data_IF_773290493584
#
_entry.id   IF_773290493584
#
_cell.length_a   1.000
_cell.length_b   1.000
_cell.length_c   1.000
_cell.angle_alpha   90.00
_cell.angle_beta   90.00
_cell.angle_gamma   90.00
#
_symmetry.space_group_name_H-M   'P 1'
#
loop_
_entity.id
_entity.type
_entity.pdbx_description
1 polymer ?
#
# COMPACT_ATOMS: atom_id res chain seq x y z
N UNK A 1 -18.01 19.32 29.34
CA UNK A 1 -18.17 18.57 28.19
C UNK A 1 -18.05 19.33 27.07
N UNK A 2 -16.93 19.37 27.05
CA UNK A 2 -16.10 20.05 25.45
C UNK A 2 -15.71 19.02 24.32
N UNK A 3 -16.73 18.72 23.52
CA UNK A 3 -16.96 18.21 22.15
C UNK A 3 -15.74 18.91 21.32
N UNK A 4 -14.20 18.43 21.34
CA UNK A 4 -13.41 18.79 19.82
C UNK A 4 -14.16 17.91 18.83
N UNK A 5 -14.56 18.46 17.86
CA UNK A 5 -15.29 17.83 16.54
C UNK A 5 -13.08 18.32 15.79
N UNK A 6 -12.61 16.94 15.84
CA UNK A 6 -12.13 16.75 14.95
C UNK A 6 -12.66 17.00 13.16
N UNK A 7 -11.23 17.85 12.64
CA UNK A 7 -11.77 17.97 11.22
C UNK A 7 -11.05 17.17 10.29
N UNK A 8 -11.51 16.24 9.37
CA UNK A 8 -10.57 15.31 8.55
C UNK A 8 -10.30 16.27 7.62
N UNK A 9 -8.96 16.03 6.72
CA UNK A 9 -8.76 16.98 5.64
C UNK A 9 -9.70 15.93 4.75
N UNK A 10 -10.95 16.99 4.09
CA UNK A 10 -11.31 16.94 2.86
C UNK A 10 -10.49 16.34 1.58
N UNK A 11 -10.63 15.31 1.25
CA UNK A 11 -10.08 14.85 -0.21
C UNK A 11 -11.26 14.32 -1.16
N UNK A 12 -11.72 15.67 -2.03
CA UNK A 12 -12.24 15.22 -2.93
C UNK A 12 -12.37 14.62 -4.12
N UNK A 13 -12.97 13.22 -4.15
CA UNK A 13 -12.95 12.19 -4.93
C UNK A 13 -13.93 12.68 -6.73
N UNK A 14 -13.49 12.88 -7.25
CA UNK A 14 -14.28 13.39 -8.67
C UNK A 14 -14.03 11.88 -9.65
N UNK A 15 -15.23 10.84 -9.55
CA UNK A 15 -15.34 10.21 -10.43
C UNK A 15 -15.83 10.19 -11.60
N UNK A 16 -15.22 10.60 -12.40
CA UNK A 16 -15.43 10.74 -13.95
C UNK A 16 -15.83 9.10 -14.68
N UNK A 17 -16.78 8.55 -14.68
CA UNK A 17 -17.50 7.24 -15.32
C UNK A 17 -18.18 8.19 -16.78
N UNK A 18 -17.36 7.96 -17.42
CA UNK A 18 -18.00 8.05 -19.09
C UNK A 18 -18.26 6.68 -19.65
N UNK A 19 -19.66 6.58 -19.68
CA UNK A 19 -20.31 5.99 -20.28
C UNK A 19 -20.25 5.00 -21.88
N UNK A 20 -19.64 4.07 -22.55
CA UNK A 20 -20.10 3.90 -23.35
C UNK A 20 -20.17 2.53 -23.80
N UNK A 21 -21.35 1.95 -24.32
CA UNK A 21 -21.58 0.79 -25.06
C UNK A 21 -22.29 -0.23 -24.44
N UNK A 22 -23.41 -0.06 -23.94
CA UNK A 22 -24.11 -1.69 -23.65
C UNK A 22 -24.61 -2.11 -24.74
N UNK A 23 -23.62 -3.45 -25.51
CA UNK A 23 -23.94 -4.07 -25.92
C UNK A 23 -23.18 -5.50 -25.91
N UNK A 24 -22.08 -5.74 -26.27
CA UNK A 24 -21.16 -6.39 -25.31
C UNK A 24 -20.86 -6.84 -24.02
N UNK A 25 -21.20 -5.93 -22.99
CA UNK A 25 -20.98 -5.72 -21.64
C UNK A 25 -21.29 -7.42 -20.87
N UNK A 26 -22.54 -8.16 -21.15
CA UNK A 26 -22.59 -9.39 -20.46
C UNK A 26 -21.76 -10.78 -20.75
N UNK A 27 -21.19 -10.84 -22.13
CA UNK A 27 -19.98 -12.17 -22.24
C UNK A 27 -18.23 -11.32 -22.11
N UNK A 28 -18.15 -10.21 -22.15
CA UNK A 28 -16.94 -10.06 -21.46
C UNK A 28 -16.75 -9.95 -19.66
N UNK A 29 -18.02 -9.86 -19.52
CA UNK A 29 -18.27 -10.33 -17.81
C UNK A 29 -17.94 -11.38 -17.81
N UNK A 30 -18.81 -12.31 -18.12
CA UNK A 30 -18.68 -14.00 -17.99
C UNK A 30 -17.17 -14.76 -18.17
N UNK A 31 -16.36 -13.82 -19.52
CA UNK A 31 -14.82 -14.80 -19.78
C UNK A 31 -14.24 -14.16 -18.64
N UNK A 32 -14.04 -12.56 -17.76
CA UNK A 32 -13.44 -12.29 -16.86
C UNK A 32 -13.71 -13.13 -15.80
N UNK A 33 -14.68 -13.61 -15.08
CA UNK A 33 -15.34 -13.99 -13.84
C UNK A 33 -14.53 -15.27 -14.30
N UNK A 34 -14.66 -16.41 -15.24
CA UNK A 34 -14.03 -17.17 -15.41
C UNK A 34 -11.98 -17.74 -15.67
N UNK A 35 -11.61 -16.68 -15.98
CA UNK A 35 -10.26 -16.20 -16.18
C UNK A 35 -9.95 -16.12 -14.23
N UNK A 36 -10.82 -15.57 -13.66
CA UNK A 36 -10.48 -14.68 -12.36
C UNK A 36 -10.32 -16.16 -11.59
N UNK A 37 -11.08 -17.23 -11.45
CA UNK A 37 -11.46 -18.52 -10.83
C UNK A 37 -10.46 -19.35 -11.14
N UNK A 38 -9.90 -19.37 -12.67
CA UNK A 38 -8.71 -20.12 -12.67
C UNK A 38 -7.27 -19.45 -12.08
N UNK A 39 -7.19 -18.29 -12.10
CA UNK A 39 -5.69 -17.48 -11.67
C UNK A 39 -5.78 -17.81 -10.28
N UNK A 40 -7.34 -17.44 -9.49
CA UNK A 40 -7.22 -17.76 -7.85
C UNK A 40 -6.89 -19.05 -7.83
N UNK A 41 -7.20 -20.38 -8.40
CA UNK A 41 -7.15 -21.76 -7.94
C UNK A 41 -5.38 -22.33 -8.29
N UNK A 42 -5.23 -21.37 -9.18
CA UNK A 42 -3.53 -21.69 -9.74
C UNK A 42 -3.15 -21.13 -9.21
N UNK A 43 -2.97 -19.56 -8.64
CA UNK A 43 -2.21 -18.84 -7.51
C UNK A 43 -2.24 -19.67 -6.29
N UNK A 44 -3.42 -19.75 -5.44
CA UNK A 44 -3.94 -21.19 -4.75
C UNK A 44 -3.65 -22.29 -4.59
N UNK A 45 -3.07 -22.70 -5.28
CA UNK A 45 -2.01 -24.29 -5.53
C UNK A 45 -0.65 -23.84 -6.20
N UNK A 46 -0.14 -22.90 -6.34
CA UNK A 46 0.93 -22.49 -6.39
C UNK A 46 1.47 -22.13 -4.57
N UNK A 47 0.92 -21.40 -4.18
CA UNK A 47 0.82 -20.91 -3.19
C UNK A 47 1.01 -22.21 -1.94
N UNK A 48 0.19 -23.06 -1.94
CA UNK A 48 0.10 -24.13 -1.12
C UNK A 48 1.16 -25.31 -1.35
N UNK A 49 1.98 -25.50 -2.46
CA UNK A 49 3.24 -25.74 -2.84
C UNK A 49 3.71 -25.48 -2.79
N UNK A 50 4.39 -24.20 -2.59
CA UNK A 50 5.61 -23.64 -2.41
C UNK A 50 5.98 -23.39 -0.61
N UNK A 51 4.87 -23.14 -0.01
CA UNK A 51 4.38 -23.07 1.80
C UNK A 51 4.65 -24.62 2.20
N UNK A 52 4.81 -25.69 1.62
CA UNK A 52 3.74 -26.78 1.91
C UNK A 52 4.54 -27.31 3.21
N UNK A 53 6.05 -27.26 3.35
CA UNK A 53 6.50 -27.07 4.49
C UNK A 53 7.23 -26.50 5.45
N UNK A 54 6.29 -25.16 5.29
CA UNK A 54 6.66 -23.92 5.96
C UNK A 54 5.75 -23.20 7.06
N UNK A 55 4.40 -23.67 6.76
CA UNK A 55 3.47 -24.05 7.85
C UNK A 55 1.65 -23.81 6.57
N UNK A 56 0.98 -23.11 7.24
CA UNK A 56 -0.43 -23.29 6.85
C UNK A 56 -0.78 -22.03 6.13
N UNK A 57 -1.08 -22.38 5.09
CA UNK A 57 -1.66 -21.32 4.26
C UNK A 57 -3.13 -20.91 4.59
N UNK A 58 -3.31 -19.33 4.52
CA UNK A 58 -4.52 -19.04 4.93
C UNK A 58 -5.04 -17.17 3.95
N UNK A 59 -5.69 -17.60 2.95
CA UNK A 59 -5.92 -16.29 1.64
C UNK A 59 -6.92 -15.44 2.47
N UNK A 60 -6.42 -14.12 2.10
CA UNK A 60 -7.61 -13.22 2.85
C UNK A 60 -8.26 -12.59 1.70
N UNK A 61 -7.54 -12.20 -0.11
CA UNK A 61 -8.27 -11.54 -0.16
C UNK A 61 -7.03 -11.86 -1.58
N UNK A 62 -7.91 -12.02 -3.03
CA UNK A 62 -7.67 -11.62 -4.63
C UNK A 62 -7.97 -10.68 -5.09
N UNK A 63 -7.26 -9.57 -5.72
CA UNK A 63 -7.31 -8.66 -6.52
C UNK A 63 -8.13 -8.94 -7.91
N UNK A 64 -8.05 -8.01 -8.21
CA UNK A 64 -8.77 -8.67 -9.61
C UNK A 64 -7.76 -8.88 -10.59
N UNK A 65 -8.20 -9.78 -11.61
CA UNK A 65 -7.38 -10.04 -12.66
C UNK A 65 -6.90 -9.01 -13.61
N UNK A 66 -5.93 -8.43 -14.17
CA UNK A 66 -5.68 -8.12 -15.22
C UNK A 66 -5.14 -8.96 -16.40
N UNK A 67 -5.49 -8.42 -17.53
CA UNK A 67 -5.36 -9.17 -18.79
C UNK A 67 -4.14 -7.96 -19.45
N UNK A 68 -2.98 -8.42 -19.65
CA UNK A 68 -1.76 -8.17 -19.94
C UNK A 68 -1.85 -8.48 -21.27
N UNK A 69 -2.01 -7.17 -22.24
CA UNK A 69 -1.88 -7.38 -23.92
C UNK A 69 -0.95 -7.71 -24.22
N UNK A 70 -0.73 -8.74 -25.32
CA UNK A 70 0.72 -8.79 -25.80
C UNK A 70 1.28 -7.62 -26.53
N UNK A 71 2.27 -7.59 -26.52
CA UNK A 71 2.84 -6.78 -27.46
C UNK A 71 2.89 -6.34 -28.77
N UNK A 72 2.81 -7.30 -29.61
CA UNK A 72 2.15 -7.40 -30.74
C UNK A 72 0.96 -6.77 -31.03
N UNK A 73 -0.24 -7.03 -30.17
CA UNK A 73 -1.52 -6.70 -30.24
C UNK A 73 -1.31 -5.06 -30.06
N UNK A 74 -0.90 -4.69 -28.86
CA UNK A 74 -0.94 -3.11 -28.37
C UNK A 74 -0.35 -2.30 -29.37
N UNK A 75 0.81 -3.07 -30.29
CA UNK A 75 1.87 -2.25 -31.35
C UNK A 75 0.61 -2.01 -32.64
N UNK A 76 -0.13 -2.81 -32.52
CA UNK A 76 -1.46 -2.91 -33.77
C UNK A 76 -1.95 -1.84 -33.77
N UNK A 77 -2.96 -1.78 -32.39
CA UNK A 77 -2.92 -0.54 -31.76
C UNK A 77 -2.81 0.42 -32.10
N UNK A 78 -1.55 0.95 -31.58
CA UNK A 78 -0.88 2.03 -31.83
C UNK A 78 -0.71 2.48 -33.09
N UNK A 79 -0.62 1.84 -34.15
CA UNK A 79 -0.32 1.69 -35.68
C UNK A 79 -1.34 2.36 -35.85
N UNK A 80 -2.57 1.78 -35.32
CA UNK A 80 -3.79 1.87 -36.07
C UNK A 80 -4.47 3.56 -35.63
N UNK A 81 -3.90 3.74 -34.25
CA UNK A 81 -4.51 5.22 -33.61
C UNK A 81 -3.71 6.08 -34.03
N UNK A 82 -1.86 5.76 -34.07
CA UNK A 82 -1.32 7.30 -35.35
C UNK A 82 -1.79 6.91 -36.79
N UNK A 83 -2.37 5.84 -37.32
CA UNK A 83 -3.01 6.32 -38.67
C UNK A 83 -4.10 6.82 -39.00
N UNK A 84 -5.04 6.80 -37.66
CA UNK A 84 -6.27 7.68 -37.62
C UNK A 84 -6.15 8.88 -37.33
N UNK A 85 -5.01 8.99 -36.33
CA UNK A 85 -4.39 10.89 -36.37
C UNK A 85 -3.87 11.05 -37.58
N UNK A 86 -3.46 10.89 -38.40
CA UNK A 86 -2.60 11.21 -39.37
C UNK A 86 -3.04 11.55 -40.22
N UNK A 87 -4.53 10.53 -40.48
CA UNK A 87 -5.72 10.84 -41.49
C UNK A 87 -6.09 13.22 -41.74
N UNK A 88 -5.94 13.11 -40.50
CA UNK A 88 -6.48 14.42 -39.87
C UNK A 88 -5.43 15.41 -40.06
N UNK A 89 -4.48 15.05 -40.74
CA UNK A 89 -3.02 15.65 -40.62
C UNK A 89 -2.78 16.61 -42.25
N UNK A 90 -3.44 16.81 -42.70
CA UNK A 90 -3.48 16.74 -44.27
C UNK A 90 -2.73 17.80 -44.52
N UNK A 91 -2.97 19.22 -43.38
CA UNK A 91 -1.97 20.54 -43.71
C UNK A 91 -0.74 20.44 -43.19
N UNK A 92 -0.22 19.46 -42.18
CA UNK A 92 1.05 19.07 -41.82
C UNK A 92 1.70 18.26 -43.19
N UNK A 93 1.10 17.44 -43.45
CA UNK A 93 1.89 16.65 -44.32
C UNK A 93 2.15 16.77 -45.64
N UNK A 94 1.26 17.99 -46.46
CA UNK A 94 0.84 18.33 -47.27
C UNK A 94 0.88 17.51 -48.60
N UNK A 95 1.59 17.31 -49.58
CA UNK A 95 1.67 16.38 -50.91
C UNK A 95 2.45 15.03 -50.39
N UNK A 96 2.97 14.61 -49.14
CA UNK A 96 3.38 13.63 -48.42
C UNK A 96 2.63 12.66 -47.94
N UNK A 97 1.23 13.42 -47.25
CA UNK A 97 -0.31 12.92 -46.66
C UNK A 97 -0.23 11.16 -47.40
N UNK A 98 -0.52 11.47 -48.29
CA UNK A 98 -1.37 10.07 -49.23
C UNK A 98 0.09 8.78 -49.03
N UNK A 99 1.20 9.28 -48.60
CA UNK A 99 2.37 8.49 -48.92
C UNK A 99 2.62 8.02 -47.19
N UNK A 100 2.42 9.06 -46.04
CA UNK A 100 2.34 8.65 -45.26
C UNK A 100 1.58 7.53 -44.63
N UNK A 101 -0.23 7.63 -45.08
CA UNK A 101 -0.95 6.86 -44.84
C UNK A 101 -0.68 5.51 -45.37
N UNK A 102 0.02 4.98 -46.52
CA UNK A 102 0.05 3.96 -47.33
C UNK A 102 1.36 3.22 -46.44
N UNK A 103 2.02 3.93 -45.83
CA UNK A 103 3.17 3.77 -44.95
C UNK A 103 2.63 2.87 -43.82
N UNK A 104 1.56 3.51 -43.08
CA UNK A 104 1.05 3.17 -41.92
C UNK A 104 0.11 1.97 -42.34
N UNK A 105 -0.66 2.17 -43.38
CA UNK A 105 -1.51 0.69 -43.95
C UNK A 105 -0.54 -0.38 -44.56
N UNK A 106 0.86 -0.39 -44.59
CA UNK A 106 1.95 -1.22 -44.62
C UNK A 106 2.21 -2.18 -43.61
N UNK A 107 2.51 -1.01 -42.58
CA UNK A 107 2.77 -1.53 -40.88
C UNK A 107 1.63 -2.39 -40.52
N UNK A 108 0.69 -1.75 -41.00
CA UNK A 108 -0.86 -2.57 -39.63
C UNK A 108 -0.95 -3.85 -40.35
N UNK A 109 -0.90 -4.31 -41.89
CA UNK A 109 -0.32 -5.30 -42.70
C UNK A 109 0.45 -6.37 -42.17
N UNK A 110 1.22 -5.81 -41.96
CA UNK A 110 2.60 -6.61 -41.64
C UNK A 110 2.31 -7.13 -40.24
N UNK A 111 2.00 -6.29 -39.35
CA UNK A 111 1.78 -6.62 -38.01
C UNK A 111 0.98 -7.57 -37.77
N UNK A 112 -0.54 -7.26 -38.64
CA UNK A 112 -1.60 -8.17 -38.57
C UNK A 112 -1.29 -9.38 -39.06
N UNK A 113 -0.12 -9.77 -39.97
CA UNK A 113 0.16 -11.07 -40.40
C UNK A 113 1.39 -11.64 -39.17
N UNK A 114 1.68 -11.15 -38.41
CA UNK A 114 2.82 -11.18 -37.28
C UNK A 114 2.31 -11.90 -36.36
N UNK A 115 0.45 -11.17 -36.38
CA UNK A 115 -0.30 -11.44 -34.90
C UNK A 115 -1.21 -13.05 -35.34
N UNK A 116 -1.55 -13.09 -36.56
CA UNK A 116 -2.17 -14.45 -37.60
C UNK A 116 -0.99 -15.34 -37.24
N UNK A 117 0.32 -15.03 -37.63
CA UNK A 117 0.94 -16.01 -37.43
C UNK A 117 1.15 -16.76 -36.08
N UNK A 118 1.49 -15.50 -35.12
CA UNK A 118 2.20 -16.12 -33.96
C UNK A 118 0.93 -16.62 -32.68
N UNK A 119 -0.22 -15.89 -33.15
CA UNK A 119 -1.34 -16.03 -32.28
C UNK A 119 -0.77 -15.82 -30.68
N UNK A 120 -0.28 -14.45 -30.94
CA UNK A 120 -0.14 -14.10 -29.19
C UNK A 120 -1.36 -14.68 -28.27
N UNK A 121 -1.07 -15.08 -27.47
CA UNK A 121 -2.36 -15.04 -26.07
C UNK A 121 -2.12 -14.42 -24.90
N UNK A 122 -2.91 -13.74 -24.38
CA UNK A 122 -3.06 -12.74 -23.07
C UNK A 122 -2.73 -13.24 -22.01
N UNK A 123 -1.67 -12.72 -21.26
CA UNK A 123 -1.36 -12.75 -20.43
C UNK A 123 -1.64 -12.56 -18.94
N UNK A 124 -1.96 -12.77 -17.67
CA UNK A 124 -2.65 -12.31 -16.65
C UNK A 124 -1.79 -11.95 -15.58
N UNK A 125 -2.55 -10.65 -14.92
CA UNK A 125 -1.86 -10.50 -13.13
C UNK A 125 -2.99 -10.26 -12.17
N UNK A 126 -2.65 -10.79 -11.35
CA UNK A 126 -3.78 -10.74 -10.32
C UNK A 126 -2.34 -10.78 -8.77
N UNK A 127 -3.34 -9.97 -7.61
CA UNK A 127 -2.66 -9.78 -6.68
C UNK A 127 -3.16 -10.33 -5.86
N UNK A 128 -2.36 -10.77 -4.46
CA UNK A 128 -3.01 -12.13 -3.77
C UNK A 128 -2.61 -11.36 -2.45
N UNK A 129 -3.00 -11.57 -1.12
CA UNK A 129 -3.17 -11.21 0.56
C UNK A 129 -3.33 -12.55 0.87
N UNK A 130 -2.40 -13.08 1.22
CA UNK A 130 -2.24 -14.20 2.58
C UNK A 130 -1.70 -14.28 3.32
N UNK A 131 -1.75 -14.96 4.50
CA UNK A 131 -0.43 -15.64 5.83
C UNK A 131 -0.43 -16.96 5.62
N UNK A 132 1.35 -17.45 6.06
CA UNK A 132 1.48 -18.51 6.43
C UNK A 132 2.00 -18.38 7.92
N UNK A 133 1.20 -19.29 8.38
CA UNK A 133 0.93 -19.16 9.88
C UNK A 133 2.37 -20.98 10.08
N UNK A 134 2.88 -20.70 11.06
CA UNK A 134 3.60 -21.36 11.74
C UNK A 134 4.20 -21.29 12.81
N UNK A 135 5.14 -21.78 13.44
CA UNK A 135 5.64 -21.89 14.43
C UNK A 135 6.55 -21.04 15.30
N UNK A 136 7.28 -20.14 14.11
CA UNK A 136 8.12 -18.95 14.12
C UNK A 136 6.96 -17.50 14.14
N UNK A 137 5.73 -18.20 13.92
CA UNK A 137 4.82 -16.77 14.35
C UNK A 137 4.15 -16.66 12.62
N UNK A 138 3.29 -15.31 11.94
CA UNK A 138 2.87 -15.17 11.38
C UNK A 138 3.33 -14.82 10.25
N UNK A 139 3.87 -15.03 8.81
CA UNK A 139 4.12 -14.25 7.86
C UNK A 139 2.83 -13.85 6.91
N UNK A 140 2.46 -12.80 6.98
CA UNK A 140 2.15 -12.02 5.76
C UNK A 140 2.11 -11.44 4.71
N UNK A 141 1.72 -11.66 3.48
CA UNK A 141 2.71 -11.82 2.47
C UNK A 141 1.39 -11.00 1.50
N UNK A 142 1.66 -9.91 0.53
CA UNK A 142 1.19 -8.94 -0.81
C UNK A 142 1.92 -9.29 -1.91
N UNK A 143 1.44 -9.87 -2.63
CA UNK A 143 2.01 -10.87 -4.23
C UNK A 143 1.30 -10.47 -5.06
N UNK A 144 1.99 -10.13 -6.32
CA UNK A 144 1.93 -9.88 -7.37
C UNK A 144 1.82 -11.17 -8.45
N UNK A 145 1.07 -11.55 -8.70
CA UNK A 145 1.54 -12.92 -9.46
C UNK A 145 1.01 -12.94 -10.87
N UNK A 146 2.51 -12.88 -11.84
CA UNK A 146 2.18 -13.34 -13.27
C UNK A 146 1.93 -14.54 -13.80
N UNK A 147 0.48 -14.94 -14.61
CA UNK A 147 0.11 -15.76 -14.88
C UNK A 147 0.44 -16.21 -16.78
N UNK A 148 0.83 -16.91 -17.05
CA UNK A 148 0.45 -17.48 -18.26
C UNK A 148 -0.89 -17.34 -19.33
N UNK A 149 -1.41 -17.68 -20.13
CA UNK A 149 -2.24 -17.42 -20.90
C UNK A 149 -3.12 -19.05 -20.84
N UNK A 150 -2.44 -19.78 -20.01
CA UNK A 150 -3.08 -21.03 -19.83
C UNK A 150 -2.63 -21.22 -18.30
N UNK A 151 -2.98 -20.04 -17.53
CA UNK A 151 -3.14 -19.79 -15.92
C UNK A 151 -2.16 -20.23 -14.98
N UNK A 152 -0.80 -20.30 -15.58
CA UNK A 152 0.45 -21.52 -14.88
C UNK A 152 1.30 -20.08 -14.82
N UNK A 153 1.56 -19.85 -13.12
CA UNK A 153 2.53 -19.03 -12.64
C UNK A 153 3.52 -18.56 -12.94
N UNK A 154 4.05 -17.76 -13.65
CA UNK A 154 5.46 -17.51 -14.25
C UNK A 154 6.62 -16.82 -13.27
N UNK A 155 5.72 -15.67 -12.83
CA UNK A 155 6.34 -14.79 -11.94
C UNK A 155 6.16 -14.17 -10.83
N UNK A 156 6.73 -13.90 -9.83
CA UNK A 156 6.27 -13.62 -8.32
C UNK A 156 6.65 -12.03 -7.95
N UNK A 157 5.98 -11.25 -7.80
CA UNK A 157 6.76 -10.27 -7.32
C UNK A 157 6.21 -9.77 -5.73
N UNK A 158 6.59 -9.81 -4.67
CA UNK A 158 6.76 -9.71 -3.37
C UNK A 158 6.53 -8.54 -3.21
N UNK A 159 5.58 -7.61 -2.36
CA UNK A 159 5.20 -6.10 -2.52
C UNK A 159 5.22 -6.15 -0.73
N UNK A 160 4.89 -6.86 0.12
CA UNK A 160 5.04 -6.92 1.57
C UNK A 160 5.03 -8.71 1.75
N UNK A 161 5.75 -9.01 3.27
CA UNK A 161 6.40 -10.03 3.58
C UNK A 161 6.31 -9.67 5.37
N UNK A 162 5.56 -9.34 6.03
CA UNK A 162 5.85 -9.15 7.32
C UNK A 162 5.91 -9.92 8.26
N UNK A 163 6.12 -10.16 9.31
CA UNK A 163 6.40 -11.66 10.18
C UNK A 163 5.54 -10.74 11.32
N UNK A 164 4.62 -11.15 11.98
CA UNK A 164 3.90 -10.45 13.07
C UNK A 164 3.90 -11.95 14.55
N UNK A 165 3.92 -11.52 15.56
CA UNK A 165 3.66 -12.51 16.64
C UNK A 165 1.66 -12.25 16.92
N UNK A 166 1.90 -13.13 17.52
CA UNK A 166 0.02 -13.74 17.70
C UNK A 166 -0.87 -12.63 18.06
N UNK A 167 0.14 -11.59 18.96
CA UNK A 167 -0.57 -9.73 19.15
C UNK A 167 -0.81 -9.00 17.77
N UNK A 168 0.00 -9.37 17.56
CA UNK A 168 0.09 -8.26 15.89
C UNK A 168 -0.44 -8.76 14.86
N UNK A 169 -0.56 -10.67 15.14
CA UNK A 169 -1.65 -11.33 13.74
C UNK A 169 -3.79 -10.65 14.36
N UNK A 170 -3.38 -10.74 15.26
CA UNK A 170 -4.91 -10.67 15.84
C UNK A 170 -5.32 -9.26 15.66
N UNK A 171 -4.60 -8.47 15.91
CA UNK A 171 -4.49 -6.66 15.57
C UNK A 171 -5.05 -6.73 13.54
N UNK A 172 -4.05 -7.52 13.12
CA UNK A 172 -3.88 -7.46 11.68
C UNK A 172 -5.49 -8.30 10.80
N UNK A 173 -5.81 -9.08 11.70
CA UNK A 173 -7.00 -9.61 11.82
C UNK A 173 -7.83 -8.71 12.13
N UNK A 174 -8.18 -7.66 12.88
CA UNK A 174 -9.11 -7.07 13.12
C UNK A 174 -9.11 -5.66 12.05
N UNK A 175 -8.07 -5.37 11.30
CA UNK A 175 -7.94 -4.68 10.71
C UNK A 175 -8.64 -4.62 9.17
N UNK A 176 -8.11 -6.11 8.71
CA UNK A 176 -9.02 -7.28 7.30
C UNK A 176 -9.99 -7.12 7.39
N UNK A 177 -10.86 -7.42 8.93
CA UNK A 177 -12.25 -7.60 9.22
C UNK A 177 -13.11 -6.21 9.39
N UNK A 178 -12.09 -4.95 9.30
CA UNK A 178 -12.86 -3.91 9.37
C UNK A 178 -13.87 -3.62 10.54
N UNK A 179 -13.05 -4.33 11.94
CA UNK A 179 -14.17 -4.47 12.91
C UNK A 179 -14.26 -2.80 13.69
N UNK A 180 -15.20 -2.79 14.43
CA UNK A 180 -15.36 -0.85 14.79
C UNK A 180 -14.74 -0.85 15.95
N UNK A 181 -13.56 0.40 15.73
CA UNK A 181 -12.64 0.56 16.56
C UNK A 181 -13.29 1.76 17.69
N UNK A 182 -14.52 1.97 17.69
CA UNK A 182 -14.95 2.69 18.77
C UNK A 182 -15.99 1.88 19.71
N UNK A 183 -16.52 1.91 20.99
CA UNK A 183 -16.86 1.10 21.96
C UNK A 183 -18.14 0.95 21.47
N UNK A 184 -18.81 2.67 20.91
CA UNK A 184 -20.59 2.27 20.84
C UNK A 184 -20.64 1.54 19.25
N UNK A 185 -21.19 0.70 19.78
CA UNK A 185 -21.56 -0.65 18.28
C UNK A 185 -22.43 -0.13 17.57
N UNK A 186 -23.26 0.87 17.88
CA UNK A 186 -24.66 1.24 17.44
C UNK A 186 -24.49 2.79 17.03
N UNK A 187 -23.40 3.26 17.37
CA UNK A 187 -23.06 4.97 16.65
C UNK A 187 -22.84 4.51 15.55
N UNK A 188 -23.71 5.40 14.23
CA UNK A 188 -23.01 5.49 13.13
C UNK A 188 -21.86 6.15 12.99
N UNK A 189 -21.55 7.08 13.71
CA UNK A 189 -20.57 8.06 13.88
C UNK A 189 -18.83 7.04 14.16
N UNK A 190 -19.39 6.23 15.09
CA UNK A 190 -18.42 5.39 15.43
C UNK A 190 -17.73 4.59 14.59
N UNK A 191 -18.50 3.82 13.37
CA UNK A 191 -18.44 3.15 12.33
C UNK A 191 -17.69 3.94 11.18
N UNK A 192 -18.14 5.28 10.75
CA UNK A 192 -18.05 5.87 9.98
C UNK A 192 -16.39 6.75 10.25
N UNK A 193 -16.27 7.12 11.63
CA UNK A 193 -14.94 7.25 12.04
C UNK A 193 -13.81 6.01 12.12
N UNK A 194 -14.04 5.00 12.25
CA UNK A 194 -13.27 3.52 11.69
C UNK A 194 -13.44 3.52 10.67
N UNK A 195 -13.71 3.37 9.41
CA UNK A 195 -13.82 3.24 8.12
C UNK A 195 -12.90 4.42 7.38
N UNK A 196 -12.66 5.51 7.69
CA UNK A 196 -11.94 6.73 7.61
C UNK A 196 -10.57 6.52 8.07
N UNK A 197 -10.68 5.84 9.12
CA UNK A 197 -9.11 5.70 9.43
C UNK A 197 -8.58 4.16 8.46
N UNK A 198 -9.58 3.13 8.36
CA UNK A 198 -8.68 2.32 7.44
C UNK A 198 -8.71 2.17 6.12
N UNK A 199 -9.51 3.25 6.02
CA UNK A 199 -9.24 4.19 4.26
C UNK A 199 -8.11 4.94 4.22
N UNK A 200 -7.80 5.59 5.28
CA UNK A 200 -6.52 6.24 5.35
C UNK A 200 -5.17 5.59 5.31
N UNK A 201 -5.54 3.93 5.84
CA UNK A 201 -4.27 3.53 5.18
C UNK A 201 -3.66 2.85 3.93
N UNK A 202 -4.77 2.31 3.77
CA UNK A 202 -5.65 1.18 2.50
C UNK A 202 -4.65 2.59 1.34
N UNK A 203 -5.69 3.54 1.36
CA UNK A 203 -5.01 4.62 0.28
C UNK A 203 -3.49 4.45 0.12
N UNK A 204 -2.90 4.63 1.31
CA UNK A 204 -1.66 4.81 1.35
C UNK A 204 -0.49 2.96 0.74
N UNK A 205 -1.17 2.18 1.60
CA UNK A 205 -0.64 0.80 0.82
C UNK A 205 -1.16 0.62 -0.67
N UNK A 206 -1.79 0.71 -1.04
CA UNK A 206 -2.15 0.97 -2.38
C UNK A 206 -1.37 1.74 -3.54
N UNK A 207 -0.16 2.94 -3.00
CA UNK A 207 -0.18 4.02 -3.64
C UNK A 207 1.05 2.88 -4.14
N UNK A 208 1.31 3.34 -5.94
CA UNK A 208 2.83 2.30 -6.55
C UNK A 208 4.01 3.11 -5.88
N UNK A 209 4.30 4.31 -5.25
CA UNK A 209 5.39 4.45 -4.72
C UNK A 209 6.41 3.49 -3.75
N UNK A 210 7.69 3.33 -3.73
CA UNK A 210 8.53 2.56 -3.39
C UNK A 210 8.28 2.84 -1.85
N UNK A 211 7.17 1.76 -1.36
CA UNK A 211 7.46 2.25 0.13
C UNK A 211 7.63 0.77 0.93
N UNK A 212 7.85 1.26 2.09
CA UNK A 212 8.40 0.46 3.02
C UNK A 212 6.40 -0.12 3.84
N UNK A 213 5.97 -1.06 2.93
CA UNK A 213 4.48 -1.66 3.12
C UNK A 213 4.59 -2.52 4.61
N UNK A 214 5.66 -3.03 4.67
CA UNK A 214 5.80 -3.12 6.02
C UNK A 214 5.51 -2.79 7.36
N UNK A 215 6.42 -1.55 7.49
CA UNK A 215 6.41 -0.39 8.38
C UNK A 215 5.00 0.46 8.22
N UNK A 216 4.55 0.42 6.92
CA UNK A 216 3.15 1.33 7.04
C UNK A 216 2.08 0.32 7.59
N UNK A 217 1.84 -1.29 7.43
CA UNK A 217 1.10 -2.42 7.71
C UNK A 217 1.48 -1.77 9.30
N UNK A 218 2.70 -1.96 9.95
CA UNK A 218 2.84 -1.84 11.55
C UNK A 218 2.49 -0.99 11.81
N UNK A 219 2.43 0.01 11.37
CA UNK A 219 2.07 1.93 11.99
C UNK A 219 0.66 1.72 11.81
N UNK A 220 -0.24 1.28 11.17
CA UNK A 220 -1.72 0.80 10.57
C UNK A 220 -2.09 0.28 11.89
N UNK A 221 -1.37 -0.99 12.23
CA UNK A 221 -2.25 -2.19 13.37
C UNK A 221 -1.68 -1.28 14.74
N UNK A 222 -0.74 -0.58 14.94
CA UNK A 222 -0.48 0.21 15.89
C UNK A 222 -1.74 1.55 16.47
N UNK A 223 -1.72 2.13 15.21
CA UNK A 223 -2.81 3.01 15.20
C UNK A 223 -4.23 2.05 15.39
N UNK A 224 -4.50 1.18 15.11
CA UNK A 224 -6.00 0.93 15.11
C UNK A 224 -5.88 0.35 16.75
N UNK A 225 -4.95 -0.90 17.33
CA UNK A 225 -4.51 -1.06 18.42
C UNK A 225 -4.61 0.29 19.68
N UNK A 226 -4.34 0.93 19.38
CA UNK A 226 -4.38 2.45 20.02
C UNK A 226 -5.43 2.65 20.41
N UNK A 227 -5.93 3.02 18.93
CA UNK A 227 -7.69 3.87 19.04
C UNK A 227 -8.75 3.08 20.11
N UNK A 228 -8.37 1.81 19.09
CA UNK A 228 -9.47 0.61 19.79
C UNK A 228 -9.43 0.66 21.40
N UNK A 229 -7.95 0.71 22.07
CA UNK A 229 -7.73 0.76 23.42
C UNK A 229 -8.59 2.05 24.14
N UNK A 230 -7.92 2.89 23.48
CA UNK A 230 -8.34 4.51 23.79
C UNK A 230 -9.48 4.96 23.90
N UNK A 231 -10.28 4.47 22.75
CA UNK A 231 -11.33 5.40 22.22
C UNK A 231 -11.12 6.25 21.55
N UNK A 232 -10.25 7.00 21.23
CA UNK A 232 -9.98 8.82 20.35
C UNK A 232 -8.44 8.06 19.43
N UNK A 233 -9.07 8.74 18.23
CA UNK A 233 -7.77 9.08 17.34
C UNK A 233 -6.86 10.10 18.24
N UNK A 234 -5.69 9.98 18.65
CA UNK A 234 -4.86 10.94 19.44
C UNK A 234 -3.33 10.56 18.62
N UNK A 235 -2.70 11.70 17.20
CA UNK A 235 -1.84 11.08 16.91
C UNK A 235 -0.50 11.46 17.71
N UNK A 236 -0.61 11.52 19.09
CA UNK A 236 0.21 12.23 20.43
C UNK A 236 0.49 10.80 20.32
N UNK A 237 -0.61 9.76 21.18
CA UNK A 237 -0.32 8.68 21.53
C UNK A 237 0.16 7.55 20.54
N UNK A 238 -0.49 7.91 19.54
CA UNK A 238 0.17 6.91 18.54
C UNK A 238 1.42 7.39 18.15
N UNK A 239 1.86 8.35 18.11
CA UNK A 239 3.62 8.30 17.48
C UNK A 239 4.14 7.35 18.54
N UNK A 240 3.81 8.39 19.54
CA UNK A 240 4.64 7.57 21.05
C UNK A 240 4.60 6.15 21.23
N UNK A 241 3.30 5.52 20.98
CA UNK A 241 3.21 3.88 20.80
C UNK A 241 4.19 3.40 19.56
N UNK A 242 3.86 3.89 18.18
CA UNK A 242 4.59 3.25 17.35
C UNK A 242 6.68 3.36 17.41
N UNK A 243 6.87 4.24 18.51
CA UNK A 243 8.47 4.96 18.91
C UNK A 243 8.60 3.64 20.07
N UNK A 244 7.78 3.54 20.90
CA UNK A 244 8.11 3.06 21.81
C UNK A 244 7.90 1.19 21.44
N UNK A 245 7.21 0.50 19.77
CA UNK A 245 7.55 -0.26 19.63
C UNK A 245 8.75 -0.34 19.37
N UNK A 246 9.06 0.27 18.36
CA UNK A 246 10.12 0.76 17.55
C UNK A 246 11.61 0.12 18.49
N UNK A 247 11.78 0.74 19.64
CA UNK A 247 12.40 1.32 20.58
C UNK A 247 12.58 -0.55 21.63
N UNK A 248 11.26 -1.26 21.03
CA UNK A 248 11.51 -2.33 21.63
C UNK A 248 11.59 -3.71 20.82
N UNK A 249 11.92 -3.30 19.35
CA UNK A 249 12.17 -4.32 18.23
C UNK A 249 13.68 -4.56 18.39
N UNK A 250 13.86 -6.18 18.25
CA UNK A 250 15.26 -6.40 18.22
C UNK A 250 16.29 -5.46 17.15
N UNK A 251 15.69 -5.11 16.34
CA UNK A 251 16.69 -3.81 15.36
C UNK A 251 17.14 -3.12 16.04
N UNK A 252 16.89 -2.41 17.27
CA UNK A 252 17.64 -1.56 18.35
C UNK A 252 18.55 -2.01 19.00
N UNK A 253 19.63 -1.81 19.27
CA UNK A 253 20.74 -2.64 19.78
C UNK A 253 21.26 -2.06 21.27
N UNK A 254 20.21 -1.72 21.37
CA UNK A 254 20.89 -0.89 22.81
C UNK A 254 19.94 -2.17 23.90
N UNK A 255 20.99 -2.58 24.77
CA UNK A 255 21.08 -3.73 25.91
C UNK A 255 20.56 -2.77 27.37
N UNK A 256 19.54 -3.16 27.29
CA UNK A 256 19.21 -2.79 28.64
C UNK A 256 18.41 -1.14 28.80
N UNK A 257 17.77 -0.93 27.56
CA UNK A 257 17.14 0.42 27.62
C UNK A 257 15.68 0.48 28.30
N UNK A 258 15.86 1.86 29.24
CA UNK A 258 14.64 2.55 29.57
C UNK A 258 13.86 3.50 29.22
N UNK A 259 12.99 3.49 28.52
CA UNK A 259 11.91 4.59 27.80
C UNK A 259 11.67 5.89 28.93
N UNK A 260 12.28 6.80 28.86
CA UNK A 260 11.83 8.00 29.85
C UNK A 260 10.66 8.62 29.66
N UNK A 261 10.76 9.92 28.89
CA UNK A 261 10.19 10.78 28.91
C UNK A 261 10.02 11.11 27.42
N UNK A 262 8.93 11.27 26.37
CA UNK A 262 8.74 11.92 25.44
C UNK A 262 8.35 13.60 25.25
N UNK A 263 8.46 14.34 24.52
CA UNK A 263 8.42 15.63 24.30
C UNK A 263 6.71 15.61 23.74
N UNK A 264 6.68 16.68 23.65
CA UNK A 264 5.53 17.40 22.86
C UNK A 264 5.32 16.53 21.61
N UNK A 265 4.76 15.94 20.86
CA UNK A 265 4.70 15.43 19.56
C UNK A 265 4.57 17.15 18.89
N UNK A 266 5.20 17.28 17.59
CA UNK A 266 4.67 18.19 16.60
C UNK A 266 4.46 17.70 15.25
N UNK A 267 2.89 18.22 14.60
CA UNK A 267 3.24 17.94 13.41
C UNK A 267 3.73 18.94 12.35
N UNK A 268 4.60 18.47 11.48
CA UNK A 268 5.20 18.95 10.40
C UNK A 268 4.29 19.16 9.37
N UNK A 269 4.36 20.41 8.90
CA UNK A 269 3.23 20.48 7.84
C UNK A 269 4.39 21.67 6.64
N UNK A 270 3.98 21.38 5.27
CA UNK A 270 4.45 21.93 4.05
C UNK A 270 3.57 23.10 3.35
N UNK A 271 3.79 23.75 3.09
CA UNK A 271 3.07 25.10 1.77
C UNK A 271 2.93 24.14 0.41
N UNK A 272 1.72 23.58 0.64
CA UNK A 272 1.60 23.36 -0.93
C UNK A 272 0.04 24.01 -1.45
N UNK A 273 0.10 24.58 -2.74
CA UNK A 273 -1.25 25.47 -3.26
C UNK A 273 -1.53 26.37 -2.30
N UNK A 274 -0.98 27.15 -1.70
CA UNK A 274 -1.06 28.26 -0.47
C UNK A 274 -1.56 27.72 0.62
N UNK A 275 -1.84 25.91 0.96
CA UNK A 275 -2.31 24.98 2.10
C UNK A 275 -0.99 24.92 2.99
N UNK A 276 -1.67 24.86 4.50
CA UNK A 276 -0.67 24.09 5.35
C UNK A 276 -0.98 22.23 4.95
N UNK A 277 -0.38 21.67 4.60
CA UNK A 277 -0.33 19.95 4.29
C UNK A 277 0.70 19.40 5.46
N UNK A 278 -0.56 18.44 6.37
CA UNK A 278 0.72 17.80 7.21
C UNK A 278 1.61 16.90 6.47
N UNK A 279 3.04 16.39 6.62
CA UNK A 279 3.48 15.93 6.22
C UNK A 279 4.37 14.63 6.52
N UNK A 280 4.12 14.80 8.16
CA UNK A 280 4.68 14.61 9.26
C UNK A 280 4.70 15.11 10.53
N UNK A 281 5.64 14.09 11.27
CA UNK A 281 5.05 14.45 12.90
C UNK A 281 7.12 14.22 13.46
N UNK A 282 7.44 15.50 14.60
CA UNK A 282 8.67 15.12 15.38
C UNK A 282 8.42 14.60 16.31
N UNK A 283 8.72 14.35 17.35
CA UNK A 283 9.16 14.23 18.77
C UNK A 283 10.30 14.02 19.21
N UNK A 284 10.98 13.99 20.69
CA UNK A 284 11.94 13.94 21.42
C UNK A 284 11.92 12.77 22.03
N UNK A 285 12.44 11.72 22.33
CA UNK A 285 12.54 10.59 23.46
C UNK A 285 13.73 11.17 24.20
N UNK A 286 13.68 11.26 25.11
CA UNK A 286 14.46 10.70 26.43
C UNK A 286 14.54 8.87 26.65
N UNK A 287 15.72 8.60 26.61
CA UNK A 287 15.83 7.06 27.24
C UNK A 287 17.03 6.81 27.85
N UNK A 288 17.31 5.70 28.74
CA UNK A 288 18.34 5.59 29.43
C UNK A 288 19.29 3.97 28.71
N UNK A 289 20.52 3.97 29.06
CA UNK A 289 21.14 2.70 28.41
C UNK A 289 22.17 2.69 29.21
N UNK A 290 22.84 1.22 29.91
CA UNK A 290 23.50 1.14 30.46
C UNK A 290 25.12 1.18 29.82
N UNK A 291 26.10 2.19 30.07
CA UNK A 291 27.43 2.45 29.53
C UNK A 291 28.14 1.23 29.76
N UNK A 292 29.17 1.38 29.44
CA UNK A 292 30.32 0.23 29.44
C UNK A 292 31.04 0.17 30.93
N UNK A 293 30.44 0.67 32.02
CA UNK A 293 30.56 0.88 33.28
C UNK A 293 29.61 0.49 34.13
N UNK A 294 28.60 0.15 33.44
CA UNK A 294 26.98 -0.44 33.83
C UNK A 294 26.61 0.16 34.96
N UNK A 295 26.91 1.85 34.45
CA UNK A 295 26.11 2.92 35.10
C UNK A 295 24.69 3.34 33.81
N UNK A 296 23.71 4.11 34.60
CA UNK A 296 22.38 4.03 33.45
C UNK A 296 22.70 5.49 33.31
N UNK A 297 22.69 5.60 31.74
CA UNK A 297 23.41 7.27 31.01
C UNK A 297 22.18 7.90 30.71
N UNK A 298 21.54 8.85 30.69
CA UNK A 298 20.77 9.41 29.34
C UNK A 298 20.99 9.71 28.31
N UNK A 299 20.28 9.51 27.54
CA UNK A 299 20.70 10.03 25.90
C UNK A 299 19.54 10.42 25.22
N UNK A 300 19.03 11.17 23.95
CA UNK A 300 18.01 11.39 23.49
C UNK A 300 18.30 11.20 21.80
N UNK A 301 16.83 10.53 21.25
CA UNK A 301 16.79 10.23 20.41
C UNK A 301 15.75 11.70 19.93
N UNK A 302 16.41 12.05 18.67
CA UNK A 302 14.90 12.79 17.66
C UNK A 302 14.43 11.72 16.58
N UNK A 303 13.08 11.52 16.88
CA UNK A 303 12.33 11.06 15.85
C UNK A 303 11.44 11.80 14.73
N UNK A 304 11.20 11.59 13.36
CA UNK A 304 10.52 11.82 12.16
C UNK A 304 10.05 10.42 11.82
N UNK A 305 8.71 11.46 11.79
CA UNK A 305 7.96 10.09 11.52
C UNK A 305 6.84 10.86 10.12
N UNK A 306 6.74 10.07 9.11
CA UNK A 306 5.70 10.62 8.02
C UNK A 306 4.38 10.61 8.73
N UNK A 307 3.04 11.48 7.89
CA UNK A 307 1.53 11.18 8.04
C UNK A 307 0.51 9.99 8.47
N UNK A 308 1.86 8.89 8.23
CA UNK A 308 1.06 7.50 8.57
C UNK A 308 1.85 7.23 9.79
N UNK A 309 2.38 8.04 9.94
CA UNK A 309 3.92 7.33 11.41
C UNK A 309 4.79 6.21 10.97
N UNK A 310 5.28 6.11 9.84
CA UNK A 310 5.95 5.63 9.66
C UNK A 310 7.06 6.48 10.16
N UNK A 311 8.31 5.93 10.51
CA UNK A 311 9.52 6.42 11.10
C UNK A 311 10.23 6.52 10.23
N UNK A 312 10.79 7.55 9.54
CA UNK A 312 11.70 8.01 8.11
C UNK A 312 12.78 8.65 8.92
N UNK A 313 12.95 8.91 9.86
CA UNK A 313 14.84 9.69 10.16
C UNK A 313 14.62 9.48 12.06
N UNK A 314 15.70 9.29 12.12
CA UNK A 314 15.97 8.73 13.42
C UNK A 314 17.38 9.41 13.67
N UNK A 315 17.86 10.62 15.00
CA UNK A 315 18.86 11.14 15.44
C UNK A 315 19.54 11.05 16.77
N UNK A 316 20.75 10.99 17.26
CA UNK A 316 21.00 11.18 18.61
C UNK A 316 20.98 12.91 18.60
N UNK A 317 20.18 13.45 20.11
CA UNK A 317 20.68 14.47 20.15
C UNK A 317 22.09 15.07 21.17
N UNK A 318 22.39 15.90 20.91
CA UNK A 318 23.44 15.97 22.27
C UNK A 318 22.99 16.74 23.27
N UNK A 319 23.46 16.67 24.35
CA UNK A 319 23.24 17.56 25.29
C UNK A 319 23.83 19.05 25.04
N UNK A 320 22.90 20.38 25.61
CA UNK A 320 21.93 19.90 26.82
C UNK A 320 20.86 20.06 25.87
N UNK A 321 19.64 19.07 26.22
CA UNK A 321 18.47 18.53 25.17
C UNK A 321 17.46 18.60 26.16
N UNK A 322 17.66 19.22 27.78
CA UNK A 322 16.22 19.36 28.49
C UNK A 322 15.29 20.18 28.09
N UNK A 323 15.64 21.51 26.64
CA UNK A 323 14.71 22.45 26.63
C UNK A 323 13.95 21.98 25.67
N UNK A 324 13.94 20.92 25.30
CA UNK A 324 12.74 19.57 24.60
C UNK A 324 11.68 19.31 25.24
N UNK A 325 11.98 18.78 26.31
CA UNK A 325 10.42 18.03 26.88
C UNK A 325 9.93 19.46 27.81
N UNK A 326 10.25 20.53 27.98
CA UNK A 326 9.57 22.14 28.53
C UNK A 326 7.95 22.15 27.86
N UNK A 327 7.26 22.13 28.74
CA UNK A 327 6.04 22.24 28.30
C UNK A 327 5.49 23.89 28.32
N UNK A 328 5.73 24.56 27.26
CA UNK A 328 5.06 25.72 27.72
C UNK A 328 3.86 25.83 27.68
#
# INVERSE_FOLDING_TARGET
MLTFKCKFPAVIVALVFVLLGFGDAKCQTAEKDLAQQYAESSVTNYVNSSFKKTGTYRPYSFGEIEIVIPRDVAYLEELKANRKTASGMKDHFGERHDSVLRAYDSMIVEQEKIIQERKPRNNYRIDHLFAINSAEGHKIYQVNFSLSANFKVRDVSISMDLLLNDEEYDWFYYYFMRFNLFSEDSDLNGREESEAIYSYFDLRLTSPVEMQKNDLMRSALICIRTVKKTGEYDPNRIVKEVIHDYLKSDQVSYKGYTIGEFSPVKGVYEVSDNKEVLVGYSVFCRFSTLNDKKELVSQCLYFELDAWFVIGGIQFVEAPYEQYFETK
#
